data_IF_475096013541
#
_entry.id   IF_475096013541
#
_cell.length_a   1.000
_cell.length_b   1.000
_cell.length_c   1.000
_cell.angle_alpha   90.00
_cell.angle_beta   90.00
_cell.angle_gamma   90.00
#
_symmetry.space_group_name_H-M   'P 1'
#
loop_
_entity.id
_entity.type
_entity.pdbx_description
1 polymer ?
#
# COMPACT_ATOMS: atom_id res chain seq x y z
N UNK A 1 -11.10 5.01 -1.48
CA UNK A 1 -10.58 3.89 -2.69
C UNK A 1 -10.00 4.45 -3.66
N UNK A 2 -8.54 4.07 -4.02
CA UNK A 2 -7.60 4.26 -4.74
C UNK A 2 -7.02 3.52 -6.03
N UNK A 3 -6.18 4.13 -6.71
CA UNK A 3 -5.57 2.85 -7.90
C UNK A 3 -4.30 2.40 -7.39
N UNK A 4 -3.54 3.13 -7.14
CA UNK A 4 -2.16 2.77 -6.64
C UNK A 4 -1.35 3.67 -7.89
N UNK A 5 -1.74 4.72 -8.24
CA UNK A 5 -1.38 5.51 -9.33
C UNK A 5 -0.82 6.73 -8.69
N UNK A 6 0.26 6.89 -8.10
CA UNK A 6 0.97 8.35 -7.45
C UNK A 6 0.28 9.48 -8.03
N UNK A 7 0.34 10.51 -7.34
CA UNK A 7 0.35 11.97 -8.09
C UNK A 7 1.11 12.67 -8.18
N UNK A 8 1.74 12.86 -6.64
CA UNK A 8 2.85 13.58 -6.18
C UNK A 8 3.76 12.94 -4.96
N UNK A 9 5.02 13.26 -5.20
CA UNK A 9 5.82 13.38 -4.09
C UNK A 9 5.52 14.43 -3.37
N UNK A 10 4.81 14.01 -1.74
CA UNK A 10 5.29 15.22 -0.85
C UNK A 10 6.40 15.24 0.01
N UNK A 11 6.49 16.23 0.98
CA UNK A 11 7.69 16.23 1.93
C UNK A 11 7.30 16.43 3.25
N UNK A 12 7.50 15.73 3.78
CA UNK A 12 7.10 15.65 5.29
C UNK A 12 7.98 17.34 5.90
N UNK A 13 7.26 17.92 6.75
CA UNK A 13 7.26 19.40 7.26
C UNK A 13 7.24 18.73 8.99
N UNK A 14 6.70 18.45 9.31
CA UNK A 14 6.20 18.45 10.53
C UNK A 14 5.79 16.98 11.06
N UNK A 15 6.34 16.02 12.14
CA UNK A 15 5.33 15.10 12.88
C UNK A 15 5.35 15.51 14.57
N UNK A 16 4.33 14.60 14.90
CA UNK A 16 3.71 14.81 15.80
C UNK A 16 2.29 14.56 15.82
N UNK A 17 1.86 15.15 16.72
CA UNK A 17 0.22 15.25 17.08
C UNK A 17 -0.62 14.86 15.61
N UNK A 18 -0.11 15.67 14.42
CA UNK A 18 -0.55 15.66 13.40
C UNK A 18 0.98 15.55 12.31
N UNK A 19 0.36 14.88 11.60
CA UNK A 19 1.69 14.72 10.31
C UNK A 19 1.48 15.86 9.45
N UNK A 20 2.11 16.95 9.16
CA UNK A 20 2.30 17.85 8.07
C UNK A 20 2.58 17.73 7.10
N UNK A 21 2.36 17.45 5.70
CA UNK A 21 2.69 17.01 4.56
C UNK A 21 2.75 18.77 3.13
N UNK A 22 4.11 18.87 3.09
CA UNK A 22 3.99 19.39 1.93
C UNK A 22 3.98 19.19 0.82
N UNK A 23 2.97 19.74 -0.25
CA UNK A 23 2.80 19.28 -1.78
C UNK A 23 1.45 20.45 -1.83
N UNK A 24 1.60 20.08 -3.58
CA UNK A 24 0.93 21.34 -4.36
C UNK A 24 -0.33 20.66 -5.34
N UNK A 25 0.08 19.55 -6.04
CA UNK A 25 -0.85 19.07 -7.10
C UNK A 25 -2.50 18.47 -6.15
N UNK A 26 -1.57 17.57 -5.32
CA UNK A 26 -3.23 16.58 -4.36
C UNK A 26 -4.08 17.79 -3.52
N UNK A 27 -3.79 18.67 -3.61
CA UNK A 27 -4.39 19.89 -3.02
C UNK A 27 -5.81 20.42 -3.60
N UNK A 28 -5.58 19.91 -4.77
CA UNK A 28 -6.75 20.41 -6.08
C UNK A 28 -7.84 19.64 -5.18
N UNK A 29 -8.87 20.13 -5.08
CA UNK A 29 -10.15 19.29 -4.59
C UNK A 29 -9.92 18.29 -3.24
N UNK A 30 -9.09 18.42 -2.63
CA UNK A 30 -8.97 18.03 -1.16
C UNK A 30 -9.42 18.67 -0.79
N UNK A 31 -10.64 18.32 0.23
CA UNK A 31 -11.04 18.52 1.80
C UNK A 31 -10.77 18.27 3.16
N UNK A 32 -10.90 18.99 4.43
CA UNK A 32 -11.08 18.73 5.52
C UNK A 32 -12.46 17.86 5.26
N UNK A 33 -12.32 16.59 5.99
CA UNK A 33 -12.75 15.19 6.40
C UNK A 33 -12.61 14.70 5.20
N UNK A 34 -11.96 15.00 4.25
CA UNK A 34 -11.65 13.68 2.96
C UNK A 34 -10.27 12.85 3.31
N UNK A 35 -10.46 11.66 2.45
CA UNK A 35 -9.23 10.63 2.25
C UNK A 35 -8.00 11.54 1.32
N UNK A 36 -7.19 10.77 1.82
CA UNK A 36 -6.20 10.77 1.05
C UNK A 36 -4.56 9.66 1.08
N UNK A 37 -3.97 9.17 0.33
CA UNK A 37 -3.37 8.07 0.52
C UNK A 37 -2.08 8.65 0.81
N UNK A 38 -1.08 8.69 1.91
CA UNK A 38 -0.11 8.63 2.33
C UNK A 38 0.82 7.54 2.16
N UNK A 39 1.84 7.26 1.03
CA UNK A 39 2.48 5.77 1.34
C UNK A 39 1.61 4.81 1.05
N UNK A 40 0.95 4.89 0.04
CA UNK A 40 -0.09 3.80 0.39
C UNK A 40 -1.48 3.54 1.60
N UNK A 41 -1.20 4.22 2.87
CA UNK A 41 -2.25 4.67 4.11
C UNK A 41 -2.83 5.31 3.83
N UNK A 42 -4.23 5.29 3.98
CA UNK A 42 -5.14 5.95 3.67
C UNK A 42 -5.40 7.15 5.25
N UNK A 43 -5.14 8.23 4.70
CA UNK A 43 -5.61 8.82 5.77
C UNK A 43 -6.85 9.91 5.47
N UNK A 44 -7.22 10.40 6.56
CA UNK A 44 -8.30 11.83 6.85
C UNK A 44 -7.24 13.18 7.16
N UNK A 45 -7.55 14.28 6.26
CA UNK A 45 -7.16 15.42 5.91
C UNK A 45 -7.44 16.08 7.06
N UNK A 46 -7.47 16.65 8.04
CA UNK A 46 -7.63 17.31 9.20
C UNK A 46 -7.51 18.90 8.81
N UNK A 47 -6.57 19.42 8.17
CA UNK A 47 -6.16 21.28 8.23
C UNK A 47 -5.74 21.25 6.51
N UNK A 48 -6.12 22.01 5.99
CA UNK A 48 -5.45 22.16 4.71
C UNK A 48 -4.84 24.03 4.78
N UNK A 49 -3.48 23.72 4.19
CA UNK A 49 -2.81 25.08 3.88
C UNK A 49 -2.37 25.24 2.40
N UNK A 50 -1.75 26.71 2.27
CA UNK A 50 -1.37 26.93 0.81
C UNK A 50 -0.82 25.81 0.04
N UNK A 51 0.19 25.28 0.66
CA UNK A 51 1.41 24.64 0.67
C UNK A 51 1.26 22.74 1.12
N UNK A 52 0.34 22.98 1.75
CA UNK A 52 0.21 21.72 2.24
C UNK A 52 -1.27 20.94 2.72
N UNK A 53 -1.04 19.78 3.59
CA UNK A 53 -2.29 19.46 4.43
C UNK A 53 -1.58 18.63 5.49
N UNK A 54 -2.28 18.58 6.94
CA UNK A 54 -2.33 17.84 8.45
C UNK A 54 -3.28 16.46 7.81
N UNK A 55 -2.52 15.57 8.26
CA UNK A 55 -3.69 14.51 9.00
C UNK A 55 -3.19 13.73 10.22
N UNK A 56 -4.38 13.72 11.13
CA UNK A 56 -3.73 12.69 12.05
C UNK A 56 -3.60 11.13 11.76
N UNK A 57 -2.70 10.56 12.73
CA UNK A 57 -2.47 9.21 12.18
C UNK A 57 -1.94 8.82 13.73
N UNK A 58 -3.18 8.06 13.57
CA UNK A 58 -3.42 7.02 15.06
C UNK A 58 -2.59 6.25 15.30
N UNK A 59 -2.49 6.13 16.53
CA UNK A 59 -1.05 5.05 17.02
C UNK A 59 -1.25 3.53 16.81
N UNK A 60 -2.42 2.83 16.52
CA UNK A 60 -1.88 1.87 15.68
C UNK A 60 -1.71 1.56 14.39
N UNK A 61 -2.54 2.93 12.82
CA UNK A 61 -1.70 3.21 11.82
C UNK A 61 0.20 3.19 12.12
N UNK A 62 0.25 4.45 12.75
CA UNK A 62 1.89 4.72 13.12
C UNK A 62 2.32 2.93 13.72
N UNK A 63 1.89 1.90 14.24
CA UNK A 63 2.20 1.11 14.34
C UNK A 63 2.70 -0.02 13.30
N UNK A 64 1.55 0.47 12.57
CA UNK A 64 1.53 -1.11 11.40
C UNK A 64 2.30 -0.51 10.03
N UNK A 65 2.25 0.73 10.21
CA UNK A 65 2.69 1.05 9.32
C UNK A 65 4.28 2.21 9.13
N UNK A 66 4.74 2.19 7.44
CA UNK A 66 6.11 3.37 7.87
C UNK A 66 5.82 4.40 8.06
N UNK A 67 4.74 4.79 8.65
CA UNK A 67 4.12 6.61 8.62
C UNK A 67 4.73 6.68 9.99
N UNK A 68 4.77 5.74 10.85
CA UNK A 68 5.71 5.60 12.32
C UNK A 68 6.86 6.39 13.11
N UNK A 69 7.91 6.18 11.36
CA UNK A 69 8.92 6.07 11.48
C UNK A 69 9.32 7.22 10.52
N UNK A 70 8.27 7.89 9.79
CA UNK A 70 8.22 9.39 9.27
C UNK A 70 9.61 10.79 10.52
N UNK A 71 10.23 10.97 9.50
CA UNK A 71 11.29 12.60 9.95
C UNK A 71 10.56 13.83 9.28
N UNK A 72 10.81 14.68 9.61
CA UNK A 72 10.78 15.59 8.74
C UNK A 72 11.91 15.59 7.73
N UNK A 73 11.62 15.79 6.40
CA UNK A 73 12.31 16.25 5.33
C UNK A 73 12.07 14.76 4.78
N UNK A 74 11.36 14.07 4.97
CA UNK A 74 11.48 12.54 4.83
C UNK A 74 10.40 12.86 3.12
N UNK A 75 10.74 11.98 1.92
CA UNK A 75 9.45 12.27 0.91
C UNK A 75 8.36 10.79 1.07
N UNK A 76 7.08 11.23 0.75
CA UNK A 76 6.15 10.56 0.83
C UNK A 76 5.30 10.22 -0.54
N UNK A 77 4.77 9.20 -1.10
CA UNK A 77 3.95 9.12 -2.20
C UNK A 77 2.71 9.77 -2.00
N UNK A 78 1.78 10.24 -3.18
CA UNK A 78 0.57 11.12 -2.70
C UNK A 78 -0.55 10.44 -3.86
N UNK A 79 -1.36 9.95 -3.40
CA UNK A 79 -2.79 10.10 -4.20
C UNK A 79 -4.52 10.57 -3.71
N UNK A 80 -4.65 10.90 -4.45
CA UNK A 80 -5.95 11.38 -4.22
C UNK A 80 -7.35 10.16 -4.47
N UNK A 81 -8.49 10.19 -3.69
CA UNK A 81 -9.25 9.02 -3.61
C UNK A 81 -9.67 9.24 -4.89
N UNK A 82 -9.83 7.89 -5.50
CA UNK A 82 -10.73 7.85 -7.11
C UNK A 82 -11.74 8.25 -7.71
N UNK A 83 -12.41 9.00 -8.29
CA UNK A 83 -12.98 9.50 -8.84
C UNK A 83 -13.92 9.12 -9.64
N UNK A 84 -15.32 8.58 -9.71
CA UNK A 84 -16.09 8.09 -10.66
C UNK A 84 -15.65 8.13 -11.75
N UNK A 85 -15.22 9.67 -12.75
CA UNK A 85 -15.27 9.63 -13.90
C UNK A 85 -13.42 9.26 -13.87
N UNK A 86 -12.83 8.82 -13.16
CA UNK A 86 -11.52 8.77 -13.37
C UNK A 86 -11.16 7.27 -13.84
N UNK A 87 -10.11 6.83 -14.89
CA UNK A 87 -9.33 5.47 -14.75
C UNK A 87 -8.74 4.86 -13.90
N UNK A 88 -9.28 3.27 -13.88
CA UNK A 88 -8.52 2.71 -12.75
C UNK A 88 -7.37 1.94 -13.38
N UNK A 89 -6.15 2.92 -13.60
CA UNK A 89 -5.16 2.68 -14.05
C UNK A 89 -4.37 1.50 -13.38
N UNK A 90 -4.38 1.40 -12.31
CA UNK A 90 -3.57 0.36 -11.64
C UNK A 90 -4.64 -0.95 -11.11
N UNK A 91 -4.59 -1.08 -10.15
CA UNK A 91 -5.61 -1.92 -9.70
C UNK A 91 -6.48 -1.75 -8.16
N UNK A 92 -7.50 -2.31 -7.18
CA UNK A 92 -8.50 -1.71 -6.37
C UNK A 92 -6.96 -1.54 -5.53
N UNK A 93 -7.16 -0.71 -4.76
CA UNK A 93 -6.16 -0.09 -3.75
C UNK A 93 -7.05 0.80 -2.48
N UNK A 94 -7.63 0.18 -1.52
CA UNK A 94 -8.14 0.29 -0.63
C UNK A 94 -7.59 1.42 0.35
N UNK A 95 -5.79 1.88 0.75
CA UNK A 95 -5.25 2.25 1.51
C UNK A 95 -5.61 1.59 2.97
N UNK A 96 -5.18 0.23 2.90
CA UNK A 96 -5.57 -0.22 4.13
C UNK A 96 -4.48 -1.21 4.08
N UNK A 97 -3.09 -0.65 4.88
CA UNK A 97 -1.84 -1.28 4.72
C UNK A 97 -1.94 -2.47 5.26
N UNK A 98 -1.71 -3.61 5.19
CA UNK A 98 -1.56 -5.09 5.98
C UNK A 98 -0.02 -5.11 6.69
N UNK A 99 0.68 -4.49 6.34
CA UNK A 99 1.81 -4.85 6.98
C UNK A 99 3.33 -3.98 6.27
N UNK A 100 4.47 -4.63 6.40
CA UNK A 100 5.19 -3.86 5.94
C UNK A 100 6.57 -4.62 5.56
N UNK A 101 6.52 -4.62 4.51
CA UNK A 101 7.96 -5.56 3.30
C UNK A 101 9.24 -4.93 3.69
N UNK A 102 9.85 -5.46 3.53
CA UNK A 102 11.55 -4.84 3.37
C UNK A 102 12.34 -4.90 2.31
N UNK A 103 12.67 -3.82 2.05
CA UNK A 103 13.42 -3.99 0.10
C UNK A 103 15.03 -4.46 1.09
N UNK A 104 15.11 -5.89 -0.11
CA UNK A 104 16.83 -6.94 0.42
C UNK A 104 17.58 -6.40 -0.24
N UNK A 105 17.40 -6.16 -2.12
CA UNK A 105 18.21 -5.76 -3.12
C UNK A 105 17.48 -5.42 -4.06
N UNK A 106 18.51 -4.28 -4.96
CA UNK A 106 18.10 -3.85 -6.32
C UNK A 106 19.13 -4.66 -7.01
N UNK A 107 18.27 -5.33 -8.01
CA UNK A 107 19.17 -6.36 -8.69
C UNK A 107 18.62 -6.63 -10.43
N UNK A 108 19.96 -6.19 -10.83
CA UNK A 108 18.90 -6.05 -12.72
C UNK A 108 17.96 -5.21 -12.79
N UNK A 109 17.28 -4.49 -12.41
CA UNK A 109 16.61 -3.18 -12.44
C UNK A 109 15.03 -4.01 -11.87
N UNK A 110 15.35 -4.85 -10.77
CA UNK A 110 14.32 -5.85 -10.25
C UNK A 110 14.61 -5.15 -8.72
N UNK A 111 12.99 -4.90 -8.01
CA UNK A 111 13.44 -4.41 -6.70
C UNK A 111 12.98 -5.81 -5.62
N UNK A 112 13.52 -6.08 -5.23
CA UNK A 112 13.78 -7.47 -4.40
C UNK A 112 12.64 -7.19 -3.00
N UNK A 113 11.52 -8.09 -2.44
CA UNK A 113 10.73 -7.11 -1.21
C UNK A 113 10.61 -8.67 -0.15
N UNK A 114 10.66 -8.74 0.82
CA UNK A 114 10.78 -9.63 1.77
C UNK A 114 8.92 -9.88 1.68
N UNK A 115 8.51 -11.17 2.03
CA UNK A 115 7.07 -11.31 2.00
C UNK A 115 6.81 -11.49 3.07
N UNK A 116 6.08 -10.84 4.00
CA UNK A 116 5.13 -11.13 5.15
C UNK A 116 4.55 -11.85 5.52
N UNK A 117 4.96 -13.12 6.38
CA UNK A 117 4.62 -14.36 6.58
C UNK A 117 3.20 -14.65 5.90
N UNK A 118 2.25 -13.62 6.96
CA UNK A 118 0.57 -13.44 6.53
C UNK A 118 -0.17 -13.22 5.63
N UNK A 119 0.75 -12.92 4.47
CA UNK A 119 0.43 -12.41 3.03
C UNK A 119 0.52 -12.97 2.07
N UNK A 120 1.62 -14.11 2.62
CA UNK A 120 2.08 -14.69 1.26
C UNK A 120 0.74 -15.57 0.39
N UNK A 121 -0.04 -16.12 0.98
CA UNK A 121 -1.22 -16.92 0.03
C UNK A 121 -2.10 -15.79 -0.14
N UNK A 122 -1.84 -14.37 -0.52
CA UNK A 122 -2.53 -13.54 -1.82
C UNK A 122 -1.29 -12.97 -2.72
N UNK A 123 -0.32 -13.38 -2.37
CA UNK A 123 1.26 -13.23 -3.52
C UNK A 123 0.78 -13.81 -4.69
N UNK A 124 0.76 -13.76 -6.05
CA UNK A 124 0.38 -14.22 -7.23
C UNK A 124 1.40 -13.88 -7.85
N UNK A 125 2.08 -14.54 -8.58
CA UNK A 125 3.16 -14.21 -9.83
C UNK A 125 2.50 -13.55 -10.78
N UNK A 126 2.40 -12.65 -11.08
CA UNK A 126 2.05 -11.71 -12.66
C UNK A 126 0.90 -11.20 -12.08
N UNK A 127 0.40 -11.03 -10.41
CA UNK A 127 -0.61 -10.43 -9.69
C UNK A 127 -0.16 -9.04 -9.36
N UNK A 128 -1.22 -8.16 -8.87
CA UNK A 128 -1.21 -7.16 -8.29
C UNK A 128 -0.29 -6.67 -6.79
N UNK A 129 0.37 -6.25 -6.58
CA UNK A 129 0.46 -5.62 -4.98
C UNK A 129 0.43 -3.64 -4.91
N UNK A 130 0.30 -3.22 -4.10
CA UNK A 130 0.65 -1.73 -3.73
C UNK A 130 1.55 -2.11 -2.76
N UNK A 131 2.42 -0.91 -3.16
CA UNK A 131 4.23 -1.04 -2.03
C UNK A 131 4.53 0.58 -2.25
N UNK A 132 4.24 1.17 -0.95
CA UNK A 132 4.35 2.33 -0.42
C UNK A 132 3.30 3.17 -1.14
N UNK A 133 1.77 2.53 -1.64
CA UNK A 133 1.08 2.81 -2.62
C UNK A 133 1.26 2.99 -3.62
N UNK A 134 1.82 2.42 -4.46
CA UNK A 134 2.21 2.28 -5.87
C UNK A 134 2.13 1.00 -6.35
N UNK A 135 1.03 0.62 -7.41
CA UNK A 135 0.42 -0.08 -7.98
C UNK A 135 1.50 -1.44 -8.69
N UNK A 136 1.71 -2.37 -8.17
CA UNK A 136 2.94 -2.71 -9.30
C UNK A 136 2.50 -4.21 -9.58
N UNK A 137 3.23 -4.80 -10.48
CA UNK A 137 3.16 -6.06 -11.36
C UNK A 137 4.48 -7.03 -10.29
N UNK A 138 4.11 -8.22 -9.94
CA UNK A 138 4.75 -9.08 -8.95
C UNK A 138 5.48 -9.94 -10.57
N UNK A 139 6.84 -9.79 -10.76
CA UNK A 139 8.04 -10.40 -11.41
C UNK A 139 7.88 -11.78 -10.85
N UNK A 140 8.86 -12.07 -9.56
CA UNK A 140 9.26 -13.48 -9.87
C UNK A 140 8.95 -13.25 -8.23
N UNK A 141 8.35 -14.57 -7.77
CA UNK A 141 7.74 -15.02 -6.75
C UNK A 141 8.39 -16.34 -5.68
N UNK A 142 9.09 -16.67 -4.50
CA UNK A 142 9.46 -17.28 -3.97
C UNK A 142 8.59 -17.36 -2.52
N UNK A 143 8.99 -18.00 -1.52
CA UNK A 143 8.80 -18.58 -0.42
C UNK A 143 9.05 -17.28 0.74
N UNK A 144 9.82 -16.43 0.10
CA UNK A 144 10.36 -15.58 1.31
C UNK A 144 10.24 -13.87 1.27
N UNK A 145 10.34 -13.88 -0.28
CA UNK A 145 10.38 -12.73 -1.23
C UNK A 145 9.77 -12.72 -2.17
N UNK A 146 9.95 -12.13 -3.30
CA UNK A 146 9.28 -11.38 -4.35
C UNK A 146 10.10 -10.26 -4.91
N UNK A 147 9.88 -10.02 -6.55
CA UNK A 147 10.21 -8.83 -6.90
C UNK A 147 9.20 -8.16 -7.54
N UNK A 148 9.44 -6.38 -8.00
CA UNK A 148 9.05 -6.18 -9.04
C UNK A 148 9.46 -5.47 -10.05
N UNK A 149 9.32 -5.21 -10.95
CA UNK A 149 10.02 -4.18 -11.90
C UNK A 149 9.01 -2.59 -11.92
N UNK A 150 10.03 -2.08 -12.10
CA UNK A 150 9.45 -0.36 -12.14
C UNK A 150 10.42 0.61 -13.51
N UNK A 151 9.15 0.91 -13.96
CA UNK A 151 9.78 1.76 -15.44
C UNK A 151 9.89 2.90 -14.90
N UNK A 152 11.29 3.75 -15.51
CA UNK A 152 11.96 5.04 -15.55
C UNK A 152 11.07 6.11 -14.76
N UNK A 153 9.39 5.81 -15.76
CA UNK A 153 8.97 7.04 -15.32
C UNK A 153 8.41 7.40 -13.51
N UNK A 154 8.12 5.93 -13.55
CA UNK A 154 7.30 5.49 -11.89
C UNK A 154 8.61 5.65 -10.78
N UNK A 155 9.98 5.34 -11.34
CA UNK A 155 11.12 5.36 -10.33
C UNK A 155 11.01 6.81 -9.89
N UNK A 156 10.78 7.95 -10.73
CA UNK A 156 11.23 9.21 -11.03
C UNK A 156 10.31 9.81 -10.29
N UNK A 157 8.67 9.26 -10.62
CA UNK A 157 7.67 9.97 -10.02
C UNK A 157 7.36 9.25 -8.71
N UNK A 158 8.01 8.68 -7.59
CA UNK A 158 7.45 8.15 -6.49
C UNK A 158 8.76 8.07 -5.64
N UNK A 159 8.71 7.74 -4.48
CA UNK A 159 9.80 7.60 -3.49
C UNK A 159 10.70 6.25 -4.03
N UNK A 160 10.17 5.69 -4.81
CA UNK A 160 11.62 4.29 -4.82
C UNK A 160 12.63 4.94 -5.65
N UNK A 161 12.84 6.13 -6.55
CA UNK A 161 14.05 6.68 -6.63
C UNK A 161 15.29 7.04 -5.61
N UNK A 162 14.73 7.12 -4.66
CA UNK A 162 15.44 6.96 -3.15
C UNK A 162 15.40 6.16 -2.21
N UNK A 163 14.67 5.26 -2.54
CA UNK A 163 14.60 3.41 -1.80
C UNK A 163 15.90 3.37 -2.08
N UNK A 164 16.20 2.48 -1.00
CA UNK A 164 17.39 1.69 -0.68
C UNK A 164 17.32 0.30 0.30
N UNK A 165 18.04 -0.71 -0.14
CA UNK A 165 17.97 -1.83 1.32
C UNK A 165 17.72 -1.86 2.44
N UNK A 166 17.01 -2.02 3.00
CA UNK A 166 16.37 -1.89 4.55
C UNK A 166 15.56 -0.73 4.33
N UNK A 167 15.06 -0.54 3.34
CA UNK A 167 13.94 0.32 4.04
C UNK A 167 12.54 -0.45 3.92
N UNK A 168 12.16 -0.28 4.67
CA UNK A 168 10.62 -0.72 5.07
C UNK A 168 9.40 0.35 4.57
N UNK A 169 9.08 -0.94 3.39
CA UNK A 169 8.05 -0.32 2.77
C UNK A 169 6.53 -0.54 3.30
N UNK A 170 5.45 0.25 3.38
CA UNK A 170 4.02 -0.23 3.51
C UNK A 170 3.76 -1.80 2.20
N UNK A 171 3.11 -2.71 2.86
CA UNK A 171 2.24 -3.53 1.48
C UNK A 171 1.17 -3.38 1.77
N UNK A 172 -0.18 -3.29 0.57
CA UNK A 172 -1.48 -3.73 0.79
C UNK A 172 -1.39 -4.72 -0.67
N UNK A 173 -1.50 -5.98 -0.16
CA UNK A 173 -1.95 -7.29 -1.34
C UNK A 173 -3.23 -7.02 -1.33
N UNK A 174 -3.76 -7.19 -2.97
CA UNK A 174 -4.77 -6.86 -3.49
C UNK A 174 -6.13 -7.69 -3.27
N UNK A 175 -6.96 -6.77 -2.85
CA UNK A 175 -8.02 -6.49 -2.52
C UNK A 175 -9.10 -8.08 -2.83
N UNK A 176 -8.83 -8.09 -4.34
CA UNK A 176 -9.73 -9.25 -4.80
C UNK A 176 -9.34 -10.47 -4.56
N UNK A 177 -7.54 -10.79 -4.70
CA UNK A 177 -7.04 -12.12 -3.84
C UNK A 177 -7.52 -12.52 -2.20
N UNK A 178 -7.74 -11.25 -1.45
CA UNK A 178 -8.48 -11.83 0.29
C UNK A 178 -10.16 -11.93 0.46
N UNK A 179 -10.69 -11.85 -0.97
CA UNK A 179 -12.25 -12.22 -1.23
C UNK A 179 -12.25 -13.24 -1.63
N UNK A 180 -11.14 -13.89 -2.54
CA UNK A 180 -11.38 -14.98 -3.17
C UNK A 180 -10.98 -15.94 -1.68
N UNK A 181 -9.53 -15.62 -1.58
CA UNK A 181 -9.34 -16.65 -0.96
C UNK A 181 -10.04 -17.38 0.96
N UNK A 182 -11.11 -15.86 1.14
CA UNK A 182 -12.16 -15.73 2.20
C UNK A 182 -13.45 -16.79 1.57
N UNK A 183 -13.57 -16.41 0.16
CA UNK A 183 -14.87 -17.28 -0.23
C UNK A 183 -14.28 -19.05 -0.21
N UNK A 184 -13.03 -19.17 -0.50
CA UNK A 184 -12.90 -20.14 -0.63
C UNK A 184 -12.84 -21.07 1.10
N UNK A 185 -12.15 -20.28 1.76
CA UNK A 185 -11.73 -20.63 3.01
C UNK A 185 -13.60 -21.69 3.65
N UNK A 186 -14.43 -20.55 3.40
CA UNK A 186 -15.61 -20.65 3.76
C UNK A 186 -16.60 -21.91 3.07
N UNK A 187 -15.84 -22.37 1.63
CA UNK A 187 -16.52 -23.56 1.09
C UNK A 187 -15.66 -24.87 1.99
N UNK A 188 -14.58 -24.55 2.15
CA UNK A 188 -13.53 -25.86 2.62
C UNK A 188 -14.16 -26.27 4.26
N UNK A 189 -14.31 -25.14 5.02
CA UNK A 189 -14.85 -25.73 6.25
C UNK A 189 -16.62 -26.09 6.15
N UNK A 190 -16.78 -25.61 5.41
CA UNK A 190 -18.41 -26.17 4.57
C UNK A 190 -18.64 -27.51 4.31
N UNK A 191 -17.41 -27.78 3.66
CA UNK A 191 -17.31 -29.61 3.18
C UNK A 191 -16.96 -30.24 3.90
N UNK A 192 -15.79 -29.92 4.94
CA UNK A 192 -15.48 -30.37 6.28
C UNK A 192 -16.35 -30.87 7.32
N UNK A 193 -17.39 -29.85 7.45
CA UNK A 193 -18.72 -29.67 8.82
C UNK A 193 -19.59 -30.98 7.68
N UNK A 194 -20.04 -31.14 6.19
CA UNK A 194 -20.85 -31.52 5.99
C UNK A 194 -20.24 -33.35 5.81
N UNK A 195 -19.13 -33.35 5.96
CA UNK A 195 -18.53 -34.89 5.56
C UNK A 195 -18.42 -34.97 7.38
N UNK A 196 -17.72 -34.40 8.39
CA UNK A 196 -18.18 -34.70 8.97
C UNK A 196 -19.38 -35.38 9.53
N UNK A 197 -20.61 -34.85 9.48
CA UNK A 197 -21.98 -34.68 9.40
C UNK A 197 -22.20 -36.34 9.03
N UNK A 198 -21.68 -36.41 7.94
CA UNK A 198 -21.59 -37.77 7.32
C UNK A 198 -21.05 -38.86 7.52
N UNK A 199 -20.33 -38.84 8.88
CA UNK A 199 -19.63 -39.90 9.16
C UNK A 199 -18.12 -40.38 8.52
N UNK A 200 -18.15 -38.99 7.80
CA UNK A 200 -16.18 -39.05 7.35
C UNK A 200 -15.31 -38.53 8.49
N UNK A 201 -14.35 -39.25 8.79
CA UNK A 201 -13.45 -38.58 9.02
C UNK A 201 -12.33 -38.08 8.10
N UNK A 202 -12.20 -36.74 8.26
CA UNK A 202 -11.15 -35.92 7.77
C UNK A 202 -10.82 -34.83 8.50
#
# INVERSE_FOLDING_TARGET
MFTGIVEERGRVKEVGRKLFISCKKVLDGLKIGGSIAVNGTCLTAVSIEKDGFSAQVSSETSRLTNLGNLRTGNLVNLERPLRLTDFLSGHIVLGHTDGLAELLEIKGGLFWFSIPPSLKRYFVQKGSVAIDGVSLTICDLSETRFSVSIIPHSLKETTFETMRPGHKANIEADYLAKIVEKILDSREGGLENILKREGFNV
#
